data_IF_085940935226
#
_entry.id   IF_085940935226
#
_cell.length_a   1.000
_cell.length_b   1.000
_cell.length_c   1.000
_cell.angle_alpha   90.00
_cell.angle_beta   90.00
_cell.angle_gamma   90.00
#
_symmetry.space_group_name_H-M   'P 1'
#
loop_
_entity.id
_entity.type
_entity.pdbx_description
1 polymer ?
#
# COMPACT_ATOMS: atom_id res chain seq x y z
N UNK A 1 9.86 -7.78 28.89
CA UNK A 1 8.90 -7.13 28.12
C UNK A 1 8.61 -6.97 26.49
N UNK A 2 9.29 -7.91 25.99
CA UNK A 2 9.46 -8.63 24.08
C UNK A 2 8.87 -9.43 24.16
N UNK A 3 8.28 -10.09 24.59
CA UNK A 3 7.21 -11.72 24.46
C UNK A 3 6.07 -11.02 23.68
N UNK A 4 5.36 -9.83 24.07
CA UNK A 4 4.19 -9.34 24.04
C UNK A 4 4.01 -8.53 22.34
N UNK A 5 5.41 -8.71 21.79
CA UNK A 5 4.69 -7.80 20.87
C UNK A 5 5.11 -9.28 19.77
N UNK A 6 5.47 -10.27 19.51
CA UNK A 6 5.02 -11.55 18.52
C UNK A 6 3.97 -11.98 18.51
N UNK A 7 3.37 -11.77 20.10
CA UNK A 7 1.47 -12.31 20.03
C UNK A 7 1.31 -11.79 19.01
N UNK A 8 0.81 -11.07 18.19
CA UNK A 8 0.27 -10.67 16.90
C UNK A 8 0.41 -11.27 15.38
N UNK A 9 1.76 -11.75 15.71
CA UNK A 9 2.34 -12.72 14.26
C UNK A 9 1.85 -13.42 14.00
N UNK A 10 1.31 -13.63 12.70
CA UNK A 10 0.53 -14.75 12.21
C UNK A 10 -1.30 -14.86 12.27
N UNK A 11 -1.86 -13.95 13.08
CA UNK A 11 -2.64 -13.88 13.25
C UNK A 11 -3.85 -12.42 13.22
N UNK A 12 -4.62 -12.45 12.60
CA UNK A 12 -5.63 -10.95 12.62
C UNK A 12 -6.38 -10.61 13.85
N UNK A 13 -6.46 -11.35 14.89
CA UNK A 13 -7.34 -11.15 15.80
C UNK A 13 -6.86 -10.20 16.41
N UNK A 14 -5.10 -10.06 16.66
CA UNK A 14 -4.83 -8.81 17.51
C UNK A 14 -4.34 -7.79 16.77
N UNK A 15 -4.18 -6.32 16.91
CA UNK A 15 -4.04 -5.36 16.07
C UNK A 15 -4.65 -5.53 14.46
N UNK A 16 -5.90 -5.45 14.93
CA UNK A 16 -6.68 -6.11 13.38
C UNK A 16 -7.04 -4.25 12.67
N UNK A 17 -6.73 -3.34 13.78
CA UNK A 17 -7.14 -2.13 13.23
C UNK A 17 -6.02 -1.92 12.24
N UNK A 18 -4.89 -2.15 12.60
CA UNK A 18 -3.14 -1.43 11.82
C UNK A 18 -3.16 -2.38 10.59
N UNK A 19 -3.51 -3.32 11.02
CA UNK A 19 -3.46 -4.30 9.76
C UNK A 19 -4.21 -4.14 8.60
N UNK A 20 -5.73 -3.75 8.91
CA UNK A 20 -6.83 -3.25 7.78
C UNK A 20 -6.30 -1.95 7.71
N UNK A 21 -5.63 -1.04 8.33
CA UNK A 21 -5.28 0.07 7.59
C UNK A 21 -4.35 0.08 6.67
N UNK A 22 -3.39 -1.02 7.28
CA UNK A 22 -2.34 -1.11 6.11
C UNK A 22 -2.88 -1.76 4.54
N UNK A 23 -3.57 -2.74 4.59
CA UNK A 23 -3.85 -2.96 3.59
C UNK A 23 -5.01 -2.12 2.71
N UNK A 24 -5.95 -1.69 3.71
CA UNK A 24 -6.60 -0.39 3.54
C UNK A 24 -6.03 0.76 2.52
N UNK A 25 -4.76 1.10 2.91
CA UNK A 25 -4.12 2.31 2.49
C UNK A 25 -3.26 1.56 1.09
N UNK A 26 -3.16 0.39 1.04
CA UNK A 26 -1.73 -0.07 -0.07
C UNK A 26 -2.85 -0.64 -1.42
N UNK A 27 -4.66 -0.93 -0.77
CA UNK A 27 -5.47 -1.18 -1.97
C UNK A 27 -5.95 0.33 -2.71
N UNK A 28 -5.72 1.36 -1.56
CA UNK A 28 -6.30 2.44 -2.29
C UNK A 28 -5.24 3.18 -3.16
N UNK A 29 -3.84 2.53 -2.85
CA UNK A 29 -2.63 3.11 -3.39
C UNK A 29 -2.50 2.18 -4.84
N UNK A 30 -3.39 1.16 -4.96
CA UNK A 30 -3.24 0.13 -6.03
C UNK A 30 -4.60 0.74 -6.66
N UNK A 31 -5.72 1.18 -6.62
CA UNK A 31 -6.45 1.86 -7.19
C UNK A 31 -6.25 2.88 -7.53
N UNK A 32 -5.24 4.41 -7.03
CA UNK A 32 -4.64 5.64 -7.72
C UNK A 32 -4.00 5.18 -9.00
N UNK A 33 -3.20 3.80 -8.42
CA UNK A 33 -2.35 3.68 -9.59
C UNK A 33 -2.93 3.10 -11.16
N UNK A 34 -3.81 2.76 -10.97
CA UNK A 34 -4.93 2.30 -12.01
C UNK A 34 -6.05 3.05 -12.89
N UNK A 35 -6.05 3.88 -11.71
CA UNK A 35 -6.58 5.17 -12.09
C UNK A 35 -5.49 6.11 -13.13
N UNK A 36 -4.66 6.33 -12.30
CA UNK A 36 -3.31 7.02 -13.53
C UNK A 36 -3.43 6.26 -14.40
N UNK A 37 -2.77 5.03 -14.68
CA UNK A 37 -2.81 4.58 -15.74
C UNK A 37 -3.82 4.43 -17.01
N UNK A 38 -4.91 4.33 -16.83
CA UNK A 38 -5.92 4.58 -16.93
C UNK A 38 -5.90 5.92 -18.34
N UNK A 39 -5.65 6.80 -17.43
CA UNK A 39 -5.45 7.98 -17.53
C UNK A 39 -4.17 8.55 -18.14
N UNK A 40 -3.52 7.53 -18.90
CA UNK A 40 -2.31 7.41 -19.78
C UNK A 40 -0.90 8.20 -18.65
N UNK A 41 -1.23 8.54 -17.55
CA UNK A 41 0.01 9.09 -16.94
C UNK A 41 1.06 8.35 -16.63
N UNK A 42 2.07 8.53 -16.91
CA UNK A 42 3.48 8.11 -16.91
C UNK A 42 3.94 8.21 -15.47
N UNK A 43 4.97 6.87 -15.25
CA UNK A 43 5.59 6.42 -13.82
C UNK A 43 7.05 7.12 -14.15
N UNK A 44 6.84 8.24 -12.92
CA UNK A 44 8.50 8.45 -13.37
C UNK A 44 9.55 7.25 -12.53
N UNK A 45 8.58 6.62 -12.15
CA UNK A 45 10.07 5.55 -11.69
C UNK A 45 9.93 4.60 -12.66
N UNK A 46 11.32 4.28 -12.94
CA UNK A 46 11.50 3.30 -14.20
C UNK A 46 11.04 1.84 -13.67
N UNK A 47 11.65 1.67 -12.53
CA UNK A 47 11.00 0.12 -12.10
C UNK A 47 9.17 0.01 -11.76
N UNK A 48 9.02 1.31 -11.31
CA UNK A 48 7.40 0.91 -11.14
C UNK A 48 6.57 0.70 -12.72
N UNK A 49 7.54 1.59 -13.68
CA UNK A 49 6.80 1.73 -14.93
C UNK A 49 6.81 0.57 -15.41
N UNK A 50 7.85 -0.24 -15.41
CA UNK A 50 8.07 -1.54 -15.90
C UNK A 50 7.09 -2.67 -15.19
N UNK A 51 6.71 -2.44 -13.67
CA UNK A 51 5.93 -3.39 -13.34
C UNK A 51 4.16 -3.20 -13.49
N UNK A 52 4.41 -2.08 -14.00
CA UNK A 52 2.61 -1.49 -14.73
C UNK A 52 2.62 -2.44 -15.98
N UNK A 53 3.74 -2.75 -16.47
CA UNK A 53 3.33 -3.47 -17.87
C UNK A 53 2.58 -4.50 -17.78
N UNK A 54 3.29 -5.42 -16.40
CA UNK A 54 2.44 -6.54 -16.54
C UNK A 54 1.74 -6.82 -14.88
N UNK A 55 0.09 -6.74 -15.62
CA UNK A 55 -0.96 -6.54 -14.45
C UNK A 55 -0.87 -7.24 -13.38
N UNK A 56 -0.62 -8.68 -13.61
CA UNK A 56 -0.41 -9.94 -12.44
C UNK A 56 0.97 -8.64 -11.57
N UNK A 57 1.99 -8.80 -12.11
CA UNK A 57 2.90 -7.86 -11.31
C UNK A 57 2.83 -6.80 -10.70
N UNK A 58 1.79 -6.14 -10.87
CA UNK A 58 1.53 -4.85 -10.14
C UNK A 58 0.74 -5.45 -9.06
N UNK A 59 -0.78 -6.70 -9.29
CA UNK A 59 -1.28 -7.01 -8.38
C UNK A 59 -0.46 -7.84 -7.02
N UNK A 60 0.60 -8.87 -7.63
CA UNK A 60 1.86 -8.89 -6.48
C UNK A 60 1.96 -7.99 -5.49
N UNK A 61 2.60 -6.82 -6.49
CA UNK A 61 3.60 -5.78 -5.75
C UNK A 61 2.71 -4.81 -4.51
N UNK A 62 1.58 -4.66 -4.98
CA UNK A 62 0.60 -3.86 -4.73
C UNK A 62 -0.40 -4.11 -3.46
N UNK A 63 -0.79 -5.83 -4.03
CA UNK A 63 -2.15 -6.56 -3.21
C UNK A 63 -1.35 -7.48 -2.31
N UNK A 64 -0.63 -8.45 -3.15
CA UNK A 64 -0.03 -9.72 -2.52
C UNK A 64 0.82 -9.24 -1.29
N UNK A 65 1.98 -8.59 -1.87
CA UNK A 65 2.88 -8.60 -1.02
C UNK A 65 2.72 -7.88 1.05
N UNK A 66 1.99 -6.70 0.28
CA UNK A 66 1.01 -5.69 1.53
C UNK A 66 0.60 -7.21 2.46
N UNK A 67 -0.22 -7.23 1.71
CA UNK A 67 -1.51 -8.78 2.45
C UNK A 67 -0.33 -9.80 3.32
N UNK A 68 0.34 -10.38 2.95
CA UNK A 68 2.02 -11.28 3.85
C UNK A 68 2.31 -10.68 4.66
N UNK A 69 2.49 -9.29 4.34
CA UNK A 69 3.61 -8.82 5.82
C UNK A 69 2.57 -8.28 6.24
N UNK A 70 1.29 -7.61 6.51
CA UNK A 70 0.81 -7.85 7.45
C UNK A 70 0.15 -9.07 7.95
N UNK A 71 0.62 -9.76 7.59
CA UNK A 71 -0.02 -11.34 8.26
C UNK A 71 0.86 -11.55 8.86
N UNK A 72 2.24 -11.44 8.72
CA UNK A 72 3.45 -11.94 9.19
C UNK A 72 3.62 -10.88 10.64
N UNK A 73 3.78 -9.28 10.18
CA UNK A 73 4.21 -8.28 11.52
C UNK A 73 3.25 -7.96 12.25
N UNK A 74 3.31 -7.84 13.22
CA UNK A 74 2.80 -7.35 14.58
C UNK A 74 2.20 -6.26 14.04
N UNK A 75 0.99 -5.76 14.63
CA UNK A 75 0.79 -4.49 13.90
C UNK A 75 1.32 -3.55 14.89
N UNK A 76 1.49 -3.03 15.51
CA UNK A 76 2.67 -1.94 16.20
C UNK A 76 4.05 -1.78 15.09
N UNK A 77 4.65 -2.53 14.69
CA UNK A 77 5.55 -2.46 14.06
C UNK A 77 4.94 -2.09 12.18
N UNK A 78 4.02 -1.86 11.90
CA UNK A 78 3.06 -1.60 10.68
C UNK A 78 2.93 -0.10 10.98
N UNK A 79 3.21 0.36 12.23
CA UNK A 79 2.62 1.68 12.07
C UNK A 79 3.89 2.85 10.89
N UNK A 80 4.73 2.91 11.47
CA UNK A 80 5.71 3.77 10.45
C UNK A 80 5.60 3.33 9.33
N UNK A 81 5.13 2.42 8.38
CA UNK A 81 4.86 1.79 7.63
C UNK A 81 3.34 2.46 6.69
N UNK A 82 2.47 2.52 7.73
CA UNK A 82 1.16 3.40 7.11
C UNK A 82 0.99 4.44 7.27
N UNK A 83 2.10 5.11 8.11
CA UNK A 83 2.48 6.62 8.56
C UNK A 83 2.65 7.16 7.16
N UNK A 84 4.13 6.50 6.29
CA UNK A 84 4.76 6.43 5.19
C UNK A 84 3.62 6.60 3.79
N UNK A 85 2.51 5.32 4.01
CA UNK A 85 1.75 4.66 2.90
C UNK A 85 0.87 6.30 2.91
N UNK A 86 0.39 6.34 3.91
CA UNK A 86 -0.63 7.51 4.03
C UNK A 86 0.05 8.72 3.19
N UNK A 87 1.40 9.45 3.55
CA UNK A 87 2.07 10.72 3.15
C UNK A 87 2.00 10.36 1.14
N UNK A 88 2.46 9.20 0.89
CA UNK A 88 2.42 8.60 -0.96
C UNK A 88 0.93 8.56 -1.00
N UNK A 89 0.03 8.05 -0.24
CA UNK A 89 -1.30 8.13 -0.84
C UNK A 89 -1.73 9.52 -0.87
N UNK A 90 -1.28 10.25 0.01
CA UNK A 90 -2.07 11.57 -0.24
C UNK A 90 -1.39 12.77 -1.20
N UNK A 91 -0.06 12.03 -1.44
CA UNK A 91 0.79 12.85 -2.56
C UNK A 91 -0.21 12.22 -3.64
N UNK A 92 -0.45 11.26 -4.17
CA UNK A 92 -0.86 10.41 -5.23
C UNK A 92 -2.47 10.79 -5.21
N UNK A 93 -3.31 11.28 -4.51
CA UNK A 93 -4.86 12.34 -4.53
C UNK A 93 -4.57 13.48 -5.12
N UNK A 94 -3.71 14.04 -4.46
CA UNK A 94 -3.06 15.15 -4.41
C UNK A 94 -2.55 15.83 -5.95
N UNK A 95 -2.04 14.89 -6.17
CA UNK A 95 -1.17 15.01 -7.84
C UNK A 95 -2.44 14.73 -8.78
N UNK A 96 -3.00 13.82 -9.13
CA UNK A 96 -4.12 12.94 -9.61
C UNK A 96 -5.14 14.45 -9.69
N UNK A 97 -5.80 14.82 -8.33
CA UNK A 97 -6.86 16.17 -8.47
C UNK A 97 -6.90 17.45 -8.73
N UNK A 98 -5.02 17.80 -9.13
CA UNK A 98 -4.20 18.67 -9.69
C UNK A 98 -4.62 18.67 -11.19
N UNK A 99 -4.23 17.04 -11.66
CA UNK A 99 -4.19 16.95 -13.20
C UNK A 99 -6.26 16.87 -13.97
N UNK A 100 -6.58 16.55 -12.94
CA UNK A 100 -8.22 16.53 -13.31
C UNK A 100 -9.21 17.79 -13.55
N UNK A 101 -8.23 19.05 -12.49
CA UNK A 101 -9.13 20.34 -12.26
C UNK A 101 -8.10 21.26 -13.42
N UNK A 102 -6.99 20.91 -13.76
CA UNK A 102 -6.72 21.66 -15.27
C UNK A 102 -6.87 21.68 -16.06
#
# INVERSE_FOLDING_TARGET
>A
MLAGLWDSTATFKKCTFEKASFIFLGLLDLLLTMVAINLGLFEINPLVRYLVQIPALILVVKLLIPLIIAWILPGKLLLPSIGLLMLVVMWNVKELAVFLLQ
#
